data_IF_492550933764
#
_entry.id   IF_492550933764
#
_cell.length_a   1.000
_cell.length_b   1.000
_cell.length_c   1.000
_cell.angle_alpha   90.00
_cell.angle_beta   90.00
_cell.angle_gamma   90.00
#
_symmetry.space_group_name_H-M   'P 1'
#
loop_
_entity.id
_entity.type
_entity.pdbx_description
1 polymer ?
#
# COMPACT_ATOMS: atom_id res chain seq x y z
N UNK A 1 32.61 -67.62 -18.19
CA UNK A 1 33.47 -67.34 -16.59
C UNK A 1 33.00 -65.84 -16.51
N UNK A 2 31.60 -65.38 -15.74
CA UNK A 2 31.60 -64.30 -15.75
C UNK A 2 32.26 -63.13 -15.05
N UNK A 3 32.90 -62.00 -15.11
CA UNK A 3 32.57 -60.71 -14.15
C UNK A 3 32.22 -59.74 -15.06
N UNK A 4 30.64 -59.07 -14.81
CA UNK A 4 30.28 -57.91 -14.58
C UNK A 4 30.52 -56.75 -13.52
N UNK A 5 31.31 -56.17 -13.59
CA UNK A 5 31.05 -55.02 -12.15
C UNK A 5 31.45 -53.69 -13.14
N UNK A 6 30.01 -53.12 -13.74
CA UNK A 6 29.96 -51.71 -13.45
C UNK A 6 29.50 -51.29 -12.22
N UNK A 7 30.12 -50.24 -11.93
CA UNK A 7 30.28 -49.26 -10.67
C UNK A 7 30.01 -48.13 -10.75
N UNK A 8 28.97 -47.72 -11.46
CA UNK A 8 28.82 -46.29 -11.34
C UNK A 8 27.84 -45.90 -10.86
N UNK A 9 28.67 -45.23 -9.59
CA UNK A 9 27.55 -44.47 -8.20
C UNK A 9 26.79 -43.21 -8.80
N UNK A 10 25.51 -43.76 -8.98
CA UNK A 10 24.37 -42.95 -8.94
C UNK A 10 24.58 -41.75 -7.73
N UNK A 11 23.80 -40.66 -7.88
CA UNK A 11 22.90 -39.74 -7.54
C UNK A 11 23.41 -38.57 -7.35
N UNK A 12 22.79 -37.59 -7.92
CA UNK A 12 22.34 -36.08 -8.41
C UNK A 12 21.86 -36.08 -7.18
N UNK A 13 22.34 -35.81 -6.06
CA UNK A 13 21.11 -34.82 -5.08
C UNK A 13 20.99 -33.48 -5.56
N UNK A 14 19.63 -33.24 -5.81
CA UNK A 14 18.87 -32.46 -6.14
C UNK A 14 18.04 -31.77 -5.05
N UNK A 15 18.44 -30.29 -4.53
CA UNK A 15 18.08 -29.79 -3.62
C UNK A 15 16.08 -29.70 -4.12
N UNK A 16 15.58 -30.63 -3.46
CA UNK A 16 13.98 -30.35 -3.59
C UNK A 16 13.55 -28.93 -2.78
N UNK A 17 13.10 -28.08 -3.81
CA UNK A 17 12.61 -26.98 -3.62
C UNK A 17 11.04 -26.95 -2.69
N UNK A 18 11.27 -26.93 -1.39
CA UNK A 18 9.90 -27.16 -0.66
C UNK A 18 9.50 -25.32 -1.06
N UNK A 19 8.41 -26.04 -2.05
CA UNK A 19 7.44 -24.84 -2.08
C UNK A 19 6.04 -25.19 -1.00
N UNK A 20 4.99 -23.90 -0.76
CA UNK A 20 4.48 -23.74 -0.07
C UNK A 20 5.36 -22.88 2.08
N UNK A 21 5.40 -21.98 2.12
CA UNK A 21 4.53 -21.04 1.00
C UNK A 21 4.75 -19.75 2.07
N UNK A 22 4.64 -18.26 1.47
CA UNK A 22 4.57 -17.46 2.13
C UNK A 22 2.98 -17.43 2.69
N UNK A 23 2.68 -16.88 4.03
CA UNK A 23 1.54 -16.51 4.88
C UNK A 23 1.45 -15.02 3.65
N UNK A 24 0.93 -14.85 2.53
CA UNK A 24 0.84 -13.74 1.59
C UNK A 24 0.11 -12.81 1.55
N UNK A 25 0.11 -12.34 2.87
CA UNK A 25 -0.21 -10.35 3.04
C UNK A 25 -0.11 -9.93 1.44
N UNK A 26 -1.34 -10.58 0.48
CA UNK A 26 -0.68 -9.61 -0.63
C UNK A 26 -0.17 -8.12 -0.46
N UNK A 27 1.02 -8.24 -0.93
CA UNK A 27 1.78 -6.81 -0.64
C UNK A 27 1.25 -6.14 -1.86
N UNK A 28 0.41 -4.91 -1.16
CA UNK A 28 -0.13 -3.95 -2.86
C UNK A 28 1.30 -3.08 -2.93
N UNK A 29 2.06 -3.96 -4.01
CA UNK A 29 3.50 -3.70 -4.63
C UNK A 29 3.19 -2.58 -5.57
N UNK A 30 2.59 -1.31 -5.63
CA UNK A 30 3.22 -0.75 -6.48
C UNK A 30 3.75 -0.65 -7.26
N UNK A 31 3.51 -1.14 -8.99
CA UNK A 31 3.83 -1.30 -10.09
C UNK A 31 4.33 -0.05 -10.69
N UNK A 32 5.47 0.64 -9.96
CA UNK A 32 6.41 1.52 -10.84
C UNK A 32 7.00 0.76 -12.10
N UNK A 33 6.42 0.33 -12.96
CA UNK A 33 7.27 -0.73 -14.06
C UNK A 33 8.36 0.30 -14.90
N UNK A 34 9.19 0.06 -14.88
CA UNK A 34 10.44 0.83 -16.02
C UNK A 34 11.45 2.28 -15.47
N UNK A 35 11.91 2.21 -14.32
CA UNK A 35 12.86 2.86 -14.00
C UNK A 35 13.03 4.41 -14.03
N UNK A 36 11.51 4.88 -13.45
CA UNK A 36 11.15 6.60 -13.44
C UNK A 36 10.64 6.76 -11.80
N UNK A 37 10.70 7.54 -11.11
CA UNK A 37 9.79 8.00 -10.09
C UNK A 37 8.06 8.31 -10.74
N UNK A 38 7.85 7.19 -9.89
CA UNK A 38 6.61 7.25 -10.00
C UNK A 38 5.55 8.55 -8.54
N UNK A 39 4.57 8.94 -9.76
CA UNK A 39 3.88 10.34 -9.14
C UNK A 39 3.20 10.07 -8.29
N UNK A 40 3.98 11.44 -7.30
CA UNK A 40 3.11 11.36 -5.79
C UNK A 40 1.28 10.35 -5.76
N UNK A 41 1.19 10.62 -6.57
CA UNK A 41 -0.49 10.63 -7.15
C UNK A 41 -0.99 8.34 -7.17
N UNK A 42 0.00 8.12 -7.52
CA UNK A 42 0.26 6.72 -7.53
C UNK A 42 1.32 5.96 -5.89
N UNK A 43 2.11 6.31 -5.78
CA UNK A 43 2.30 5.92 -4.22
C UNK A 43 1.69 6.30 -2.76
N UNK A 44 1.07 7.16 -3.09
CA UNK A 44 0.52 7.74 -1.84
C UNK A 44 -1.06 6.74 -1.58
N UNK A 45 -0.67 6.11 -0.20
CA UNK A 45 -1.55 5.36 0.46
C UNK A 45 -2.33 5.97 1.51
N UNK A 46 -3.31 4.94 1.80
CA UNK A 46 -4.04 5.16 3.31
C UNK A 46 -4.14 7.05 3.65
N UNK A 47 -4.03 7.51 5.07
CA UNK A 47 -4.65 9.26 5.13
C UNK A 47 -3.86 9.61 4.19
N UNK A 48 -2.69 9.87 3.60
CA UNK A 48 -2.10 10.67 3.13
C UNK A 48 -2.84 10.68 1.62
N UNK A 49 -3.40 9.61 0.90
CA UNK A 49 -4.45 9.40 -0.16
C UNK A 49 -5.42 10.30 -0.10
N UNK A 50 -6.27 10.08 1.11
CA UNK A 50 -7.55 11.08 1.62
C UNK A 50 -7.55 12.02 1.47
N UNK A 51 -5.92 12.68 2.35
CA UNK A 51 -6.09 13.95 2.37
C UNK A 51 -5.65 14.72 0.96
N UNK A 52 -4.88 14.08 0.17
CA UNK A 52 -4.62 14.01 -1.17
C UNK A 52 -6.08 14.31 -2.06
N UNK A 53 -7.29 13.28 -2.26
CA UNK A 53 -8.31 13.68 -2.57
C UNK A 53 -9.42 14.59 -1.76
N UNK A 54 -9.33 14.49 -1.05
CA UNK A 54 -10.18 15.80 -0.29
C UNK A 54 -9.47 17.28 -0.93
N UNK A 55 -8.18 17.20 -0.66
CA UNK A 55 -7.34 18.04 -0.72
C UNK A 55 -8.09 18.70 -2.18
N UNK A 56 -8.01 17.53 -3.30
CA UNK A 56 -8.40 17.84 -4.96
C UNK A 56 -9.73 18.30 -4.80
N UNK A 57 -10.66 18.23 -4.31
CA UNK A 57 -11.99 18.54 -4.23
C UNK A 57 -11.89 19.75 -3.16
N UNK A 58 -11.31 20.31 -2.67
CA UNK A 58 -11.28 21.57 -1.73
C UNK A 58 -12.13 21.32 -0.49
N UNK A 59 -12.22 20.07 -0.19
CA UNK A 59 -12.46 19.67 1.39
C UNK A 59 -11.23 19.75 2.53
N UNK A 60 -11.48 19.46 3.59
CA UNK A 60 -10.39 19.65 4.80
C UNK A 60 -10.93 18.71 5.53
N UNK A 61 -10.90 17.41 5.85
CA UNK A 61 -11.46 16.44 6.92
C UNK A 61 -10.85 16.39 8.29
N UNK A 62 -9.62 16.85 8.12
CA UNK A 62 -8.49 16.55 9.05
C UNK A 62 -8.71 18.01 9.63
N UNK A 63 -9.11 19.30 9.56
CA UNK A 63 -8.38 20.45 9.78
C UNK A 63 -7.15 21.15 9.89
N UNK A 64 -6.45 20.76 8.68
CA UNK A 64 -5.11 21.26 8.36
C UNK A 64 -5.02 22.58 7.99
N UNK A 65 -6.27 23.04 7.49
CA UNK A 65 -6.41 24.62 7.39
C UNK A 65 -7.24 25.17 8.47
N UNK A 66 -6.94 26.80 8.94
CA UNK A 66 -7.64 27.45 9.28
C UNK A 66 -9.35 27.68 9.37
N UNK A 67 -10.07 27.09 10.05
CA UNK A 67 -11.49 27.16 10.09
C UNK A 67 -12.11 28.36 8.89
N UNK A 68 -13.14 28.63 8.07
CA UNK A 68 -13.59 29.47 7.79
C UNK A 68 -14.58 30.42 8.36
N UNK A 69 -14.50 31.65 8.77
CA UNK A 69 -15.42 32.09 9.80
C UNK A 69 -16.46 32.53 9.27
N UNK A 70 -17.62 32.29 9.58
CA UNK A 70 -18.73 32.94 9.99
C UNK A 70 -19.19 34.51 10.46
N UNK A 71 -20.36 35.07 10.02
CA UNK A 71 -20.47 36.54 10.80
C UNK A 71 -20.54 36.69 12.20
N UNK A 72 -20.99 35.09 13.02
CA UNK A 72 -20.92 34.85 14.16
C UNK A 72 -22.38 35.57 14.57
N UNK A 73 -23.57 35.85 14.18
CA UNK A 73 -24.38 35.92 14.18
C UNK A 73 -25.06 35.03 14.74
N UNK A 74 -26.43 35.31 15.16
CA UNK A 74 -27.78 34.30 15.72
C UNK A 74 -28.10 33.70 14.83
N UNK A 75 -28.55 34.45 13.51
CA UNK A 75 -28.95 34.50 12.40
C UNK A 75 -27.37 33.65 11.17
N UNK A 76 -26.57 33.99 11.52
CA UNK A 76 -25.29 32.96 10.28
C UNK A 76 -24.11 33.17 11.71
N UNK A 77 -24.05 31.94 12.88
CA UNK A 77 -23.58 31.34 13.40
C UNK A 77 -22.45 31.00 12.92
N UNK A 78 -21.32 30.71 13.85
CA UNK A 78 -19.78 29.98 13.36
C UNK A 78 -20.18 28.25 13.26
N UNK A 79 -20.55 27.77 12.07
CA UNK A 79 -21.13 26.14 12.33
C UNK A 79 -19.16 25.58 12.75
N UNK A 80 -19.05 24.32 13.61
CA UNK A 80 -18.14 23.49 13.89
C UNK A 80 -18.72 22.22 14.03
N UNK A 81 -18.05 21.69 12.54
CA UNK A 81 -18.24 20.52 12.49
C UNK A 81 -17.60 19.51 13.57
N UNK A 82 -18.09 18.54 13.85
CA UNK A 82 -17.74 17.04 14.75
C UNK A 82 -18.17 15.58 14.27
N UNK A 83 -17.32 14.88 14.61
CA UNK A 83 -17.56 13.32 14.34
C UNK A 83 -18.09 12.82 15.53
N UNK A 84 -18.22 13.06 16.66
CA UNK A 84 -18.77 12.55 17.94
C UNK A 84 -20.05 13.67 18.38
N UNK A 85 -20.82 13.65 18.84
CA UNK A 85 -22.19 14.45 19.68
C UNK A 85 -21.60 14.81 20.94
#
# INVERSE_FOLDING_TARGET
MASSLLCAVGALAVPALRACGPNEVAAVHSMASGGGVSTEDQQVTGLEREVMMAAWKGLDPYNILGPMAASGTKEDPNLVPSITN
#
